data_IF_757944439287
#
_entry.id   IF_757944439287
#
_cell.length_a   1.000
_cell.length_b   1.000
_cell.length_c   1.000
_cell.angle_alpha   90.00
_cell.angle_beta   90.00
_cell.angle_gamma   90.00
#
_symmetry.space_group_name_H-M   'P 1'
#
loop_
_entity.id
_entity.type
_entity.pdbx_description
1 polymer ?
#
# COMPACT_ATOMS: atom_id res chain seq x y z
N UNK A 1 -34.17 11.78 19.69
CA UNK A 1 -33.67 12.16 18.43
C UNK A 1 -32.74 12.70 17.76
N UNK A 2 -31.49 12.67 18.57
CA UNK A 2 -30.17 13.68 18.21
C UNK A 2 -29.46 12.62 17.94
N UNK A 3 -29.25 11.34 18.24
CA UNK A 3 -27.82 11.03 17.38
C UNK A 3 -28.06 10.51 16.41
N UNK A 4 -28.69 10.67 15.71
CA UNK A 4 -28.79 10.69 13.90
C UNK A 4 -28.25 12.08 13.19
N UNK A 5 -27.98 12.89 13.91
CA UNK A 5 -27.45 14.63 13.47
C UNK A 5 -25.91 14.25 13.38
N UNK A 6 -24.92 13.61 14.27
CA UNK A 6 -23.63 13.44 13.76
C UNK A 6 -23.09 12.47 13.17
N UNK A 7 -24.08 11.80 12.38
CA UNK A 7 -23.54 10.44 11.41
C UNK A 7 -23.36 11.52 10.00
N UNK A 8 -23.64 12.63 9.73
CA UNK A 8 -23.44 13.30 8.67
C UNK A 8 -21.64 14.13 8.30
N UNK A 9 -21.47 14.15 9.28
CA UNK A 9 -20.27 14.79 8.92
C UNK A 9 -19.41 12.95 8.31
N UNK A 10 -19.47 13.52 7.14
CA UNK A 10 -19.26 12.42 6.54
C UNK A 10 -17.77 11.83 6.63
N UNK A 11 -17.24 10.60 6.77
CA UNK A 11 -15.50 10.64 7.00
C UNK A 11 -14.72 10.76 5.99
N UNK A 12 -13.95 11.94 6.64
CA UNK A 12 -13.10 12.77 5.53
C UNK A 12 -12.00 11.92 4.75
N UNK A 13 -11.84 10.54 5.20
CA UNK A 13 -10.74 10.00 4.45
C UNK A 13 -11.26 9.34 3.19
N UNK A 14 -12.54 8.63 3.96
CA UNK A 14 -13.37 7.68 3.01
C UNK A 14 -13.62 9.36 1.31
N UNK A 15 -14.26 10.55 1.70
CA UNK A 15 -14.59 11.54 1.06
C UNK A 15 -13.19 11.57 -0.05
N UNK A 16 -11.85 11.81 0.55
CA UNK A 16 -10.60 12.30 -0.26
C UNK A 16 -10.02 10.67 -1.00
N UNK A 17 -10.48 9.77 -0.44
CA UNK A 17 -10.25 8.65 -1.52
C UNK A 17 -11.36 8.12 -2.94
N UNK A 18 -12.40 8.38 -2.13
CA UNK A 18 -13.35 8.97 -3.26
C UNK A 18 -13.15 10.26 -4.30
N UNK A 19 -12.72 11.42 -4.24
CA UNK A 19 -12.00 12.28 -5.21
C UNK A 19 -10.89 12.03 -5.40
N UNK A 20 -9.70 11.10 -4.64
CA UNK A 20 -8.56 10.74 -5.47
C UNK A 20 -8.80 9.73 -6.80
N UNK A 21 -9.52 8.77 -6.84
CA UNK A 21 -9.88 7.61 -7.38
C UNK A 21 -10.97 8.35 -9.09
N UNK A 22 -11.70 9.33 -8.39
CA UNK A 22 -12.50 10.14 -9.71
C UNK A 22 -11.34 10.65 -10.64
N UNK A 23 -10.48 11.51 -10.05
CA UNK A 23 -9.49 12.03 -10.54
C UNK A 23 -7.83 11.35 -10.44
N UNK A 24 -7.95 10.37 -10.82
CA UNK A 24 -6.71 9.52 -10.96
C UNK A 24 -5.30 10.38 -11.58
N UNK A 25 -4.14 10.30 -10.66
CA UNK A 25 -2.96 10.75 -11.81
C UNK A 25 -2.87 9.93 -12.47
N UNK A 26 -2.08 10.23 -13.99
CA UNK A 26 -1.82 8.95 -15.20
C UNK A 26 -3.39 8.93 -16.10
N UNK A 27 -3.75 7.39 -15.00
CA UNK A 27 -4.63 6.87 -16.02
C UNK A 27 -5.93 6.35 -14.99
N UNK A 28 -6.83 6.52 -15.68
CA UNK A 28 -8.31 6.24 -14.18
C UNK A 28 -8.25 4.24 -14.32
N UNK A 29 -8.70 4.30 -13.52
CA UNK A 29 -8.98 2.43 -12.95
C UNK A 29 -9.17 1.64 -13.80
N UNK A 30 -10.22 1.81 -14.80
CA UNK A 30 -10.61 1.13 -15.83
C UNK A 30 -9.63 1.52 -16.64
N UNK A 31 -8.81 1.79 -17.53
CA UNK A 31 -8.24 2.45 -18.11
C UNK A 31 -6.34 1.64 -18.00
N UNK A 32 -5.82 1.51 -16.46
CA UNK A 32 -5.16 0.99 -15.90
C UNK A 32 -4.93 -0.52 -16.18
N UNK A 33 -6.20 -0.99 -15.83
CA UNK A 33 -6.57 -2.12 -15.09
C UNK A 33 -7.75 -2.78 -16.21
N UNK A 34 -7.38 -3.47 -17.31
CA UNK A 34 -8.68 -3.90 -18.26
C UNK A 34 -9.13 -4.78 -17.78
N UNK A 35 -10.17 -5.42 -16.92
CA UNK A 35 -11.28 -6.48 -16.82
C UNK A 35 -10.13 -7.49 -16.19
N UNK A 36 -9.52 -7.90 -15.19
CA UNK A 36 -8.45 -8.80 -14.82
C UNK A 36 -9.53 -9.54 -14.64
N UNK A 37 -8.91 -10.99 -14.53
CA UNK A 37 -9.88 -12.16 -13.76
C UNK A 37 -9.69 -12.22 -12.07
N UNK A 38 -8.26 -11.96 -11.44
CA UNK A 38 -7.91 -11.79 -10.47
C UNK A 38 -7.22 -10.48 -10.14
N UNK A 39 -7.61 -10.05 -9.08
CA UNK A 39 -7.02 -8.45 -8.34
C UNK A 39 -7.06 -8.41 -6.82
N UNK A 40 -5.30 -8.32 -6.42
CA UNK A 40 -4.79 -8.37 -5.81
C UNK A 40 -4.98 -7.32 -4.72
N UNK A 41 -5.68 -6.90 -3.52
CA UNK A 41 -5.05 -5.52 -3.26
C UNK A 41 -4.36 -5.71 -2.01
N UNK A 42 -3.21 -5.34 -1.93
CA UNK A 42 -2.45 -5.24 -0.77
C UNK A 42 -2.47 -4.30 0.54
N UNK A 43 -2.88 -4.53 1.58
CA UNK A 43 -3.06 -2.93 2.24
C UNK A 43 -2.57 -3.01 3.38
N UNK A 44 -2.01 -2.04 3.96
CA UNK A 44 -1.04 -2.14 5.50
C UNK A 44 -2.07 -2.77 6.67
N UNK A 45 -1.77 -3.59 6.84
CA UNK A 45 -2.41 -4.56 8.20
C UNK A 45 -2.26 -3.62 9.22
N UNK A 46 -0.84 -2.69 9.42
CA UNK A 46 -1.12 -1.95 10.37
C UNK A 46 -1.88 -0.77 10.93
N UNK A 47 -2.30 -0.25 9.39
CA UNK A 47 -3.10 0.81 9.58
C UNK A 47 -4.64 -0.02 9.34
N UNK A 48 -5.09 -0.74 9.75
CA UNK A 48 -6.37 -1.33 9.60
C UNK A 48 -7.63 -0.26 9.93
N UNK A 49 -7.57 0.45 10.61
CA UNK A 49 -8.00 1.04 10.53
C UNK A 49 -8.64 2.46 9.57
N UNK A 50 -7.96 2.92 8.98
CA UNK A 50 -7.77 4.26 8.05
C UNK A 50 -7.72 3.34 6.73
N UNK A 51 -7.13 2.22 6.80
CA UNK A 51 -7.86 1.06 5.10
C UNK A 51 -8.99 0.91 5.32
N UNK A 52 -9.85 0.39 6.58
CA UNK A 52 -11.25 -0.15 6.50
C UNK A 52 -12.06 1.35 6.29
N UNK A 53 -11.71 2.66 6.78
CA UNK A 53 -12.10 3.82 5.87
C UNK A 53 -12.03 3.76 4.33
N UNK A 54 -11.12 3.26 3.91
CA UNK A 54 -10.36 3.35 2.20
C UNK A 54 -10.97 2.62 1.50
N UNK A 55 -11.51 1.37 2.01
CA UNK A 55 -11.83 0.17 1.54
C UNK A 55 -13.21 0.63 0.38
N UNK A 56 -14.35 1.14 1.35
CA UNK A 56 -15.54 1.33 0.44
C UNK A 56 -15.71 1.93 -0.81
N UNK A 57 -15.40 3.41 -0.63
CA UNK A 57 -14.68 4.55 -1.84
C UNK A 57 -13.96 3.07 -2.96
N UNK A 58 -12.95 2.79 -2.73
CA UNK A 58 -12.44 2.06 -3.75
C UNK A 58 -12.74 0.78 -3.99
N UNK A 59 -13.40 -0.27 -3.27
CA UNK A 59 -14.54 -1.16 -3.79
C UNK A 59 -15.41 -0.66 -5.47
N UNK A 60 -16.00 0.23 -4.42
CA UNK A 60 -16.77 1.33 -5.24
C UNK A 60 -16.28 1.70 -6.58
N UNK A 61 -15.10 1.96 -6.63
CA UNK A 61 -14.70 2.38 -7.74
C UNK A 61 -14.26 1.05 -8.82
N UNK A 62 -13.47 0.20 -8.34
CA UNK A 62 -13.49 -0.96 -8.83
C UNK A 62 -14.80 -1.25 -9.78
N UNK A 63 -15.98 -1.15 -8.94
CA UNK A 63 -16.89 -1.76 -9.86
C UNK A 63 -17.33 -0.64 -10.49
N UNK A 64 -17.58 0.17 -10.80
CA UNK A 64 -17.63 1.32 -11.64
C UNK A 64 -16.77 1.65 -12.61
N UNK A 65 -16.00 0.68 -12.52
CA UNK A 65 -14.48 0.84 -13.67
C UNK A 65 -14.88 -0.71 -14.17
N UNK A 66 -15.64 -1.83 -13.54
CA UNK A 66 -16.05 -3.22 -14.37
C UNK A 66 -15.10 -4.17 -14.12
N UNK A 67 -14.40 -3.80 -12.64
CA UNK A 67 -13.31 -4.75 -12.35
C UNK A 67 -14.29 -5.81 -11.68
N UNK A 68 -14.06 -6.75 -11.72
CA UNK A 68 -15.30 -7.95 -11.19
C UNK A 68 -14.78 -8.57 -9.68
N UNK A 69 -15.32 -9.00 -9.21
CA UNK A 69 -15.11 -9.60 -7.45
C UNK A 69 -14.63 -10.82 -7.99
N UNK A 70 -15.09 -11.39 -8.84
CA UNK A 70 -14.71 -12.99 -9.20
C UNK A 70 -13.74 -13.49 -8.79
N UNK A 71 -12.65 -12.65 -8.42
CA UNK A 71 -11.61 -13.28 -7.36
C UNK A 71 -10.44 -12.46 -7.35
N UNK A 72 -11.37 -11.51 -7.04
CA UNK A 72 -10.45 -9.51 -5.78
C UNK A 72 -10.55 -10.54 -4.36
N UNK A 73 -9.30 -10.87 -4.38
CA UNK A 73 -8.51 -10.86 -2.70
C UNK A 73 -8.01 -9.59 -2.00
N UNK A 74 -7.90 -9.83 -0.36
CA UNK A 74 -7.26 -8.25 0.30
C UNK A 74 -6.09 -9.47 0.79
N UNK A 75 -4.93 -8.61 0.91
CA UNK A 75 -3.95 -8.76 1.56
C UNK A 75 -3.18 -7.91 2.62
N UNK A 76 -3.52 -8.26 3.67
CA UNK A 76 -2.81 -7.52 4.51
C UNK A 76 -1.11 -7.82 5.36
N UNK A 77 -0.50 -6.57 4.30
CA UNK A 77 0.58 -6.65 4.55
C UNK A 77 1.46 -6.16 6.24
N UNK A 78 2.36 -6.86 6.38
CA UNK A 78 2.88 -6.63 7.62
C UNK A 78 3.97 -5.50 7.60
N UNK A 79 3.82 -3.91 7.87
CA UNK A 79 4.63 -3.17 7.20
C UNK A 79 5.91 -2.61 8.45
N UNK A 80 5.41 -3.41 9.58
CA UNK A 80 6.37 -3.32 10.77
C UNK A 80 7.22 -4.18 11.60
N UNK A 81 7.41 -5.18 11.10
CA UNK A 81 7.34 -6.61 12.09
C UNK A 81 9.04 -6.69 12.82
N UNK A 82 9.51 -5.38 12.34
CA UNK A 82 10.78 -4.84 13.70
C UNK A 82 10.66 -4.72 14.80
N UNK A 83 9.51 -4.28 15.18
CA UNK A 83 8.57 -3.63 16.17
C UNK A 83 8.62 -4.98 17.51
N UNK A 84 8.74 -6.56 16.78
CA UNK A 84 8.83 -7.53 17.44
C UNK A 84 7.45 -7.98 17.80
N UNK A 85 6.59 -7.01 17.54
CA UNK A 85 4.99 -7.26 17.79
C UNK A 85 4.26 -7.48 16.55
N UNK A 86 3.80 -8.96 16.29
CA UNK A 86 3.40 -9.60 15.69
C UNK A 86 1.96 -8.30 14.77
N UNK A 87 1.68 -8.94 13.57
CA UNK A 87 0.57 -8.32 13.08
C UNK A 87 -0.71 -8.94 13.92
N UNK A 88 -1.91 -8.60 14.51
CA UNK A 88 -3.24 -8.83 15.00
C UNK A 88 -3.86 -8.96 13.63
N UNK A 89 -3.74 -10.39 13.48
CA UNK A 89 -4.84 -11.02 12.92
C UNK A 89 -6.26 -11.55 12.66
N UNK A 90 -6.58 -11.51 14.13
CA UNK A 90 -7.82 -10.82 14.41
C UNK A 90 -8.40 -9.47 14.16
N UNK A 91 -7.51 -8.24 14.53
CA UNK A 91 -8.12 -7.40 14.28
C UNK A 91 -8.05 -6.65 13.07
N UNK A 92 -7.14 -7.45 12.42
CA UNK A 92 -7.08 -6.98 10.96
C UNK A 92 -8.54 -8.03 9.86
N UNK A 93 -8.27 -9.30 10.55
CA UNK A 93 -9.75 -9.98 9.86
C UNK A 93 -11.43 -9.29 10.47
N UNK A 94 -10.88 -8.49 12.19
CA UNK A 94 -12.37 -8.10 11.97
C UNK A 94 -12.66 -6.50 11.50
N UNK A 95 -11.57 -5.53 10.99
CA UNK A 95 -11.91 -4.37 10.53
C UNK A 95 -11.76 -4.23 9.42
N UNK A 96 -10.95 -5.01 8.61
CA UNK A 96 -10.76 -5.06 7.10
C UNK A 96 -12.08 -5.73 6.73
N UNK A 97 -12.26 -7.04 6.91
CA UNK A 97 -13.22 -7.94 6.64
C UNK A 97 -14.81 -7.50 6.73
N UNK A 98 -14.70 -6.41 7.53
CA UNK A 98 -15.97 -5.86 8.09
C UNK A 98 -16.39 -4.91 6.77
N UNK A 99 -15.02 -4.20 6.22
CA UNK A 99 -15.18 -2.81 5.83
C UNK A 99 -15.04 -3.20 3.68
N UNK A 100 -14.97 -4.64 3.84
CA UNK A 100 -14.71 -5.23 2.37
C UNK A 100 -15.47 -6.66 2.70
N UNK A 101 -16.82 -6.51 2.82
CA UNK A 101 -17.66 -8.29 2.71
C UNK A 101 -17.85 -8.42 1.59
N UNK A 102 -17.30 -10.20 1.57
CA UNK A 102 -16.80 -11.01 0.45
C UNK A 102 -16.04 -10.90 -0.37
N UNK A 103 -14.97 -10.08 -0.15
CA UNK A 103 -13.37 -10.15 -0.48
C UNK A 103 -12.66 -11.00 0.80
N UNK A 104 -11.97 -12.43 0.06
CA UNK A 104 -10.88 -13.03 0.77
C UNK A 104 -10.05 -12.20 1.86
N UNK A 105 -9.89 -12.62 2.69
CA UNK A 105 -8.53 -11.76 3.19
C UNK A 105 -7.35 -12.92 3.74
N UNK A 106 -5.99 -12.17 3.36
CA UNK A 106 -5.07 -13.27 3.86
C UNK A 106 -4.69 -12.16 4.83
N UNK A 107 -3.54 -12.78 6.06
CA UNK A 107 -2.79 -12.98 6.39
C UNK A 107 -1.46 -13.37 6.87
N UNK A 108 -0.40 -13.22 6.13
CA UNK A 108 0.83 -13.91 5.66
C UNK A 108 1.24 -14.81 7.18
N UNK A 109 1.16 -14.62 7.43
CA UNK A 109 2.26 -15.02 9.13
C UNK A 109 1.27 -16.56 9.62
N UNK A 110 -0.36 -16.52 9.36
CA UNK A 110 -1.06 -17.18 9.83
C UNK A 110 -1.27 -18.42 9.07
N UNK A 111 -1.22 -18.63 7.72
CA UNK A 111 -1.70 -19.76 6.90
C UNK A 111 0.05 -19.89 5.88
N UNK A 112 0.21 -21.36 6.49
CA UNK A 112 1.29 -21.77 5.46
C UNK A 112 0.64 -22.14 4.13
N UNK A 113 1.14 -21.05 3.03
CA UNK A 113 0.73 -21.12 1.51
C UNK A 113 2.40 -21.16 0.56
N UNK A 114 1.62 -21.78 -0.30
CA UNK A 114 2.86 -21.50 -1.65
C UNK A 114 3.38 -20.41 -2.06
N UNK A 115 4.79 -20.41 -2.47
CA UNK A 115 5.79 -19.07 -2.40
C UNK A 115 5.93 -19.16 -3.75
N UNK A 116 6.80 -18.18 -4.20
CA UNK A 116 7.57 -18.37 -5.64
C UNK A 116 8.44 -17.64 -5.01
N UNK A 117 9.76 -17.51 -5.73
CA UNK A 117 11.39 -17.25 -5.62
C UNK A 117 11.30 -15.79 -6.85
N UNK A 118 11.04 -14.67 -6.25
CA UNK A 118 11.17 -13.39 -6.46
C UNK A 118 12.80 -13.20 -7.16
N UNK A 119 13.27 -13.74 -6.25
CA UNK A 119 14.74 -13.43 -6.49
C UNK A 119 15.86 -13.96 -5.10
N UNK A 120 16.84 -12.89 -5.08
CA UNK A 120 17.83 -13.36 -3.34
C UNK A 120 18.43 -12.26 -3.21
N UNK A 121 18.79 -12.35 -2.02
CA UNK A 121 19.37 -10.84 -1.65
C UNK A 121 20.87 -11.94 -2.07
N UNK A 122 21.62 -10.63 -1.42
CA UNK A 122 23.25 -10.89 -2.17
C UNK A 122 24.35 -12.45 -1.39
N UNK A 123 23.55 -12.46 0.01
CA UNK A 123 23.98 -13.93 0.73
C UNK A 123 23.28 -14.87 0.04
N UNK A 124 22.73 -14.90 -0.85
CA UNK A 124 21.82 -15.98 -1.31
C UNK A 124 20.75 -16.55 -1.01
N UNK A 125 19.82 -15.77 0.25
CA UNK A 125 18.74 -15.74 0.46
C UNK A 125 17.56 -15.78 -0.29
N UNK A 126 16.70 -16.28 -0.52
CA UNK A 126 15.72 -16.23 -1.37
C UNK A 126 14.57 -15.14 -0.87
N UNK A 127 14.35 -14.18 -2.06
CA UNK A 127 13.28 -13.83 -1.76
C UNK A 127 11.78 -14.22 -2.70
N UNK A 128 11.28 -14.42 -1.21
CA UNK A 128 9.96 -15.17 -1.83
C UNK A 128 8.57 -14.28 -1.10
N UNK A 129 7.63 -14.87 -1.83
CA UNK A 129 7.04 -13.88 -2.34
C UNK A 129 4.72 -15.36 -1.95
N UNK A 130 3.73 -14.59 -1.80
CA UNK A 130 2.83 -15.29 -1.90
C UNK A 130 2.35 -15.66 -2.85
N UNK A 131 1.91 -16.76 -3.70
CA UNK A 131 1.75 -17.49 -4.80
C UNK A 131 0.48 -16.08 -5.53
N UNK A 132 -0.51 -15.90 -4.80
CA UNK A 132 -1.61 -15.17 -4.92
C UNK A 132 -1.03 -14.24 -5.47
N UNK A 133 0.40 -13.20 -5.51
CA UNK A 133 0.71 -12.43 -6.22
C UNK A 133 1.38 -12.31 -7.63
N UNK A 134 1.49 -13.49 -7.54
CA UNK A 134 1.85 -14.24 -9.15
C UNK A 134 0.33 -14.41 -10.22
N UNK A 135 -0.57 -14.89 -9.64
CA UNK A 135 -1.54 -15.30 -10.19
C UNK A 135 -1.98 -13.79 -10.01
N UNK A 136 -1.73 -12.41 -9.70
CA UNK A 136 -2.83 -11.49 -9.95
C UNK A 136 -1.90 -11.00 -11.79
N UNK A 137 -3.41 -10.91 -12.22
CA UNK A 137 -3.57 -9.75 -12.91
C UNK A 137 -3.85 -8.53 -13.08
N UNK A 138 -4.03 -8.01 -11.69
CA UNK A 138 -4.25 -6.65 -11.23
C UNK A 138 -3.41 -6.61 -10.09
N UNK A 139 -2.71 -6.15 -9.51
CA UNK A 139 -2.29 -5.86 -8.30
C UNK A 139 -2.38 -4.21 -7.63
N UNK A 140 -2.97 -3.53 -6.64
CA UNK A 140 -3.16 -2.37 -5.90
C UNK A 140 -2.68 -2.36 -4.82
N UNK A 141 -1.50 -1.55 -4.44
CA UNK A 141 -1.08 -1.29 -2.99
C UNK A 141 -2.03 0.06 -2.35
N UNK A 142 -2.29 0.01 -1.48
CA UNK A 142 -3.57 0.79 -0.70
C UNK A 142 -2.74 0.73 1.37
N UNK A 143 -2.73 2.35 1.20
CA UNK A 143 -2.25 2.29 2.83
C UNK A 143 -2.37 3.73 3.15
N UNK A 144 -1.51 4.08 3.95
CA UNK A 144 -0.97 5.61 4.10
C UNK A 144 0.61 5.80 4.05
N UNK A 145 0.94 6.68 2.80
CA UNK A 145 1.88 7.25 2.33
C UNK A 145 3.18 7.26 3.43
N UNK A 146 4.24 6.53 3.45
CA UNK A 146 5.67 6.55 4.55
C UNK A 146 6.69 7.23 3.38
N UNK A 147 7.13 8.43 4.00
CA UNK A 147 8.60 8.80 3.67
C UNK A 147 9.52 8.17 3.45
N UNK A 148 9.28 7.26 2.32
CA UNK A 148 10.62 6.75 2.44
C UNK A 148 11.84 7.31 1.82
N UNK A 149 12.07 8.06 1.59
CA UNK A 149 13.03 9.19 1.50
C UNK A 149 12.94 10.51 1.93
N UNK A 150 13.19 11.76 2.54
CA UNK A 150 13.18 13.29 2.75
C UNK A 150 12.26 13.21 1.28
N UNK A 151 10.95 13.67 1.59
CA UNK A 151 10.38 15.02 0.42
C UNK A 151 9.89 13.89 -0.44
N UNK A 152 9.96 12.80 -0.41
CA UNK A 152 9.19 11.96 -1.34
C UNK A 152 8.58 11.24 -0.57
N UNK A 153 6.65 11.20 -0.68
CA UNK A 153 5.99 10.40 0.04
C UNK A 153 5.84 8.93 -0.68
N UNK A 154 5.81 8.10 -1.11
CA UNK A 154 5.26 6.70 -1.35
C UNK A 154 4.50 6.22 -0.45
N UNK A 155 2.72 5.50 -1.50
CA UNK A 155 2.51 4.23 -0.89
C UNK A 155 3.85 3.05 -1.40
N UNK A 156 4.16 2.84 0.43
CA UNK A 156 5.33 2.29 0.74
C UNK A 156 5.63 0.88 -0.53
N UNK A 157 6.84 0.67 -1.02
CA UNK A 157 7.31 -0.54 -1.52
C UNK A 157 7.44 -1.31 0.06
N UNK A 158 7.72 -1.11 1.05
CA UNK A 158 7.59 -1.67 2.25
C UNK A 158 6.12 -2.61 2.44
N UNK A 159 5.15 -1.98 1.41
CA UNK A 159 3.88 -3.28 1.72
C UNK A 159 4.24 -4.45 1.02
N UNK A 160 5.15 -4.27 0.21
CA UNK A 160 5.70 -5.70 -0.25
C UNK A 160 6.70 -5.98 0.42
N UNK A 161 7.81 -5.26 0.99
CA UNK A 161 8.97 -5.62 1.24
C UNK A 161 9.44 -4.66 2.25
N UNK A 162 8.87 -5.23 3.63
CA UNK A 162 9.56 -6.52 4.38
C UNK A 162 7.79 -7.25 4.43
N UNK A 163 7.01 -6.19 3.78
CA UNK A 163 5.15 -7.03 3.93
C UNK A 163 4.79 -8.42 4.05
N UNK A 164 5.25 -8.57 2.74
CA UNK A 164 4.98 -9.84 2.50
C UNK A 164 6.24 -10.63 2.03
N UNK A 165 7.23 -10.32 2.52
CA UNK A 165 8.49 -11.43 2.22
C UNK A 165 8.27 -12.23 2.92
N UNK A 166 9.13 -13.85 2.90
CA UNK A 166 8.46 -15.07 3.84
C UNK A 166 9.82 -14.79 4.71
N UNK A 167 9.55 -15.32 5.64
CA UNK A 167 10.04 -15.12 7.38
C UNK A 167 11.32 -15.39 7.17
N UNK A 168 12.08 -16.34 6.52
CA UNK A 168 13.64 -16.34 6.58
C UNK A 168 14.22 -15.41 5.47
N UNK A 169 13.85 -14.36 4.09
CA UNK A 169 14.09 -13.38 3.95
C UNK A 169 14.34 -12.31 4.96
N UNK A 170 13.30 -11.89 5.84
CA UNK A 170 12.99 -10.83 6.21
C UNK A 170 13.40 -11.11 7.46
N UNK A 171 14.18 -12.35 7.98
CA UNK A 171 14.91 -12.44 9.37
C UNK A 171 16.09 -11.92 8.85
N UNK A 172 16.64 -12.70 7.41
CA UNK A 172 17.95 -11.98 6.77
C UNK A 172 18.12 -10.67 6.47
N UNK A 173 17.08 -9.98 6.14
CA UNK A 173 17.11 -8.15 6.28
C UNK A 173 17.31 -7.63 7.52
N UNK A 174 16.30 -8.03 8.38
CA UNK A 174 16.26 -7.79 10.09
C UNK A 174 17.99 -7.59 10.62
N UNK A 175 18.57 -8.79 10.76
CA UNK A 175 19.59 -9.47 10.90
C UNK A 175 20.69 -8.70 10.67
N UNK A 176 20.78 -7.55 9.22
CA UNK A 176 21.36 -6.90 8.19
C UNK A 176 20.97 -5.26 9.17
N UNK A 177 19.46 -4.89 9.13
CA UNK A 177 19.42 -3.49 9.99
C UNK A 177 19.49 -3.06 11.31
N UNK A 178 19.80 -3.87 12.08
CA UNK A 178 20.32 -3.77 13.06
C UNK A 178 22.18 -3.64 13.83
N UNK A 179 22.40 -3.52 12.37
CA UNK A 179 24.23 -3.40 12.22
C UNK A 179 24.48 -1.33 11.68
N UNK A 180 23.36 -1.17 11.03
CA UNK A 180 23.74 0.19 10.60
C UNK A 180 21.98 1.19 10.20
N UNK A 181 21.90 1.58 10.91
CA UNK A 181 20.48 2.76 10.50
C UNK A 181 20.36 3.43 9.26
N UNK A 182 20.52 3.23 8.24
CA UNK A 182 20.46 3.21 6.65
C UNK A 182 21.04 2.31 5.61
N UNK A 183 19.89 2.55 4.92
CA UNK A 183 19.83 2.23 3.41
C UNK A 183 20.89 0.91 3.22
N UNK A 184 20.49 -0.26 3.92
CA UNK A 184 21.27 -1.87 3.58
C UNK A 184 20.92 -2.13 1.83
N UNK A 185 22.48 -2.23 0.85
CA UNK A 185 21.90 -2.82 0.01
C UNK A 185 21.11 -3.82 -0.35
N UNK A 186 20.86 -4.74 1.17
CA UNK A 186 20.26 -5.76 0.87
C UNK A 186 18.69 -5.29 0.91
N UNK A 187 18.04 -4.42 1.61
CA UNK A 187 17.22 -3.77 1.42
C UNK A 187 16.72 -3.17 0.18
N UNK A 188 17.95 -2.67 -0.78
CA UNK A 188 17.25 -1.93 -1.92
C UNK A 188 16.99 -2.85 -2.83
N UNK A 189 18.27 -4.18 -3.27
CA UNK A 189 18.02 -5.20 -3.76
C UNK A 189 17.07 -5.82 -3.81
N UNK A 190 16.79 -5.93 -2.46
CA UNK A 190 14.86 -7.06 -2.63
C UNK A 190 13.75 -6.17 -3.24
N UNK A 191 13.74 -4.68 -2.57
CA UNK A 191 12.86 -3.85 -3.24
C UNK A 191 12.78 -3.87 -4.88
N UNK A 192 14.09 -3.66 -5.65
CA UNK A 192 14.40 -4.58 -7.02
C UNK A 192 13.79 -5.38 -7.48
N UNK A 193 13.97 -6.75 -6.54
CA UNK A 193 13.39 -7.73 -7.01
C UNK A 193 11.81 -7.97 -6.82
N UNK A 194 11.28 -7.20 -5.72
CA UNK A 194 10.22 -7.33 -6.05
C UNK A 194 9.27 -6.77 -6.71
N UNK A 195 9.54 -5.41 -7.48
CA UNK A 195 9.36 -4.57 -8.40
C UNK A 195 9.46 -5.46 -9.76
N UNK A 196 10.12 -6.30 -10.29
CA UNK A 196 10.43 -7.12 -11.05
C UNK A 196 9.39 -7.95 -11.30
N UNK A 197 9.42 -9.08 -9.79
CA UNK A 197 8.37 -10.02 -10.13
C UNK A 197 6.66 -9.89 -9.86
N UNK A 198 6.70 -8.50 -8.98
CA UNK A 198 5.55 -8.13 -8.84
C UNK A 198 4.92 -6.76 -9.60
N UNK A 199 4.34 -6.74 -10.86
CA UNK A 199 3.94 -5.66 -11.17
C UNK A 199 2.81 -4.88 -10.36
N UNK A 200 3.46 -3.74 -10.46
CA UNK A 200 2.17 -2.87 -9.44
C UNK A 200 1.76 -2.13 -11.09
N UNK A 201 0.36 -2.37 -10.50
CA UNK A 201 -0.81 -1.81 -12.05
C UNK A 201 -1.19 -0.31 -11.47
N UNK A 202 -1.50 0.07 -9.72
CA UNK A 202 -2.25 1.18 -9.35
C UNK A 202 -2.27 1.00 -8.03
N UNK A 203 -2.10 2.32 -7.27
CA UNK A 203 -1.75 2.92 -5.79
C UNK A 203 -2.92 3.87 -5.64
N UNK A 204 -2.72 3.69 -4.50
CA UNK A 204 -3.80 4.47 -3.69
C UNK A 204 -3.24 5.05 -2.28
N UNK A 205 -2.23 6.15 -2.18
CA UNK A 205 -1.86 6.60 -0.84
C UNK A 205 -2.45 7.42 -0.17
N UNK A 206 -2.34 7.98 0.97
CA UNK A 206 -2.41 8.89 1.68
C UNK A 206 -1.96 9.40 3.05
N UNK A 207 -0.87 10.53 3.30
CA UNK A 207 -0.75 11.40 4.26
C UNK A 207 -1.22 10.80 5.54
N UNK A 208 -0.53 9.80 6.77
CA UNK A 208 -0.75 9.53 7.49
C UNK A 208 -0.71 10.60 8.74
N UNK A 209 -0.83 12.03 8.17
CA UNK A 209 -1.24 13.36 9.13
C UNK A 209 -2.40 14.09 8.45
N UNK A 210 -2.61 13.79 7.45
CA UNK A 210 -3.20 15.04 6.50
C UNK A 210 -3.84 14.36 5.90
N UNK A 211 -5.26 14.71 5.10
CA UNK A 211 -6.34 14.61 4.26
C UNK A 211 -5.71 14.01 2.90
N UNK A 212 -4.97 14.61 2.66
CA UNK A 212 -4.16 14.56 1.17
C UNK A 212 -3.63 13.34 0.70
N UNK A 213 -4.95 12.68 -0.04
CA UNK A 213 -5.04 11.29 -1.08
C UNK A 213 -4.80 11.46 -2.16
N UNK A 214 -3.79 10.58 -3.02
CA UNK A 214 -3.62 10.03 -4.27
C UNK A 214 -3.70 9.09 -4.61
N UNK A 215 -4.17 8.86 -5.67
CA UNK A 215 -4.71 7.59 -6.61
C UNK A 215 -3.52 8.12 -7.81
N UNK A 216 -2.74 7.19 -7.95
CA UNK A 216 -1.84 6.64 -9.55
C UNK A 216 -2.28 5.56 -10.04
N UNK A 217 -2.07 5.86 -11.14
CA UNK A 217 -1.78 4.52 -12.11
C UNK A 217 -0.37 4.04 -12.73
N UNK A 218 -0.06 2.43 -12.33
CA UNK A 218 1.35 2.35 -12.39
C UNK A 218 1.94 2.08 -11.02
N UNK A 219 3.18 1.81 -11.77
CA UNK A 219 4.45 1.67 -10.25
C UNK A 219 4.09 2.65 -9.22
N UNK A 220 4.80 2.19 -7.89
CA UNK A 220 5.25 3.69 -7.34
C UNK A 220 6.13 4.18 -7.26
N UNK A 221 6.86 4.94 -8.59
CA UNK A 221 7.54 5.38 -9.06
C UNK A 221 6.91 6.38 -9.91
N UNK A 222 6.08 6.47 -10.17
CA UNK A 222 4.90 7.04 -10.91
C UNK A 222 4.59 8.13 -10.10
N UNK A 223 3.95 8.07 -8.80
CA UNK A 223 3.77 8.92 -7.60
C UNK A 223 5.16 9.81 -7.42
N UNK A 224 5.94 9.15 -7.29
CA UNK A 224 7.54 9.86 -7.11
C UNK A 224 7.95 11.02 -8.03
N UNK A 225 7.64 10.86 -9.08
CA UNK A 225 7.77 11.51 -10.67
C UNK A 225 6.80 12.78 -10.10
N UNK A 226 5.77 12.58 -10.02
CA UNK A 226 4.25 13.29 -9.75
C UNK A 226 5.14 14.44 -8.36
N UNK A 227 5.11 13.93 -7.65
CA UNK A 227 5.58 14.50 -5.92
C UNK A 227 7.01 15.63 -6.48
N UNK A 228 7.90 15.06 -7.10
CA UNK A 228 9.04 15.75 -7.94
C UNK A 228 8.53 16.66 -8.44
N UNK A 229 7.24 16.75 -9.78
CA UNK A 229 7.56 17.72 -10.78
C UNK A 229 5.69 18.80 -9.98
N UNK A 230 5.47 18.23 -8.86
CA UNK A 230 4.61 18.75 -7.84
C UNK A 230 5.10 19.84 -7.54
N UNK A 231 6.16 20.51 -7.01
CA UNK A 231 7.09 21.43 -6.44
C UNK A 231 6.82 22.56 -6.74
N UNK A 232 5.22 22.47 -6.91
CA UNK A 232 5.25 24.36 -7.08
C UNK A 232 4.28 24.14 -5.41
N UNK A 233 3.94 22.95 -5.11
CA UNK A 233 2.83 23.04 -3.59
C UNK A 233 4.14 23.07 -2.21
N UNK A 234 4.89 23.88 -2.46
CA UNK A 234 5.54 24.53 -1.22
C UNK A 234 5.61 26.02 -1.35
N UNK A 235 5.03 27.04 -2.04
CA UNK A 235 5.05 28.29 -2.04
C UNK A 235 4.59 28.50 -0.31
N UNK A 236 5.38 28.59 0.88
CA UNK A 236 4.59 29.03 2.19
C UNK A 236 5.17 30.96 1.82
N UNK A 237 3.49 31.82 1.52
CA UNK A 237 3.92 32.67 1.86
C UNK A 237 4.45 33.38 3.39
N UNK A 238 5.63 33.89 3.58
CA UNK A 238 5.57 34.55 4.79
C UNK A 238 7.17 33.75 5.91
N UNK A 239 7.79 34.06 5.12
CA UNK A 239 8.98 34.38 6.70
C UNK A 239 9.74 36.32 5.38
N UNK A 240 9.20 37.18 6.77
CA UNK A 240 10.03 38.25 6.61
C UNK A 240 11.25 37.58 6.20
N UNK A 241 12.35 38.48 5.13
CA UNK A 241 14.01 38.74 5.16
C UNK A 241 14.29 39.67 6.97
N UNK A 242 15.14 38.77 7.39
CA UNK A 242 15.59 40.40 8.68
C UNK A 242 16.74 40.82 7.45
N UNK A 243 16.15 42.17 7.98
CA UNK A 243 16.92 43.42 7.76
C UNK A 243 18.44 43.19 8.27
N UNK A 244 19.34 43.42 7.37
CA UNK A 244 20.54 44.13 7.46
C UNK A 244 20.67 44.78 5.87
#
# INVERSE_FOLDING_TARGET
MEHRRAAAAGDPLAAAVARALAAPLGASLAQAIPMPAVTVVVVDGRACDQVARALPPLLEALERARIGRGRSLLIAADTAPHTGVPLDALEARRRLGAAAPGLPLIVPDREPRPRFRAGTLPDGTPLEFDDELREAEALLLVGPSREVQPGIPSPDPALLVPGLLGREAWAALLARRGVRGARDGAFEAALRAARAAVPVDFVLAWEDRGVETMAVAGPPEALAGVLRGGSGLAHRPGEAAPDS
#
